data_IF_402321802580
#
_entry.id   IF_402321802580
#
_cell.length_a   1.000
_cell.length_b   1.000
_cell.length_c   1.000
_cell.angle_alpha   90.00
_cell.angle_beta   90.00
_cell.angle_gamma   90.00
#
_symmetry.space_group_name_H-M   'P 1'
#
loop_
_entity.id
_entity.type
_entity.pdbx_description
1 polymer ?
#
# COMPACT_ATOMS: atom_id res chain seq x y z
N UNK A 1 40.22 -12.64 14.17
CA UNK A 1 39.04 -13.10 15.54
C UNK A 1 38.37 -11.57 15.90
N UNK A 2 38.75 -10.53 15.58
CA UNK A 2 38.14 -9.41 16.25
C UNK A 2 36.91 -8.85 15.31
N UNK A 3 36.87 -9.29 14.07
CA UNK A 3 36.22 -8.84 13.01
C UNK A 3 34.83 -9.42 13.41
N UNK A 4 35.07 -10.91 13.78
CA UNK A 4 33.76 -12.18 14.33
C UNK A 4 33.09 -11.45 15.31
N UNK A 5 33.93 -10.90 16.64
CA UNK A 5 33.30 -10.26 17.64
C UNK A 5 32.10 -8.93 17.14
N UNK A 6 33.40 -7.98 16.88
CA UNK A 6 32.44 -7.03 16.30
C UNK A 6 30.98 -7.01 15.75
N UNK A 7 31.01 -8.31 14.55
CA UNK A 7 29.37 -8.59 14.08
C UNK A 7 28.71 -8.87 15.26
N UNK A 8 28.79 -10.31 15.92
CA UNK A 8 28.44 -10.89 17.04
C UNK A 8 27.73 -9.51 17.76
N UNK A 9 28.29 -8.17 18.32
CA UNK A 9 28.09 -7.38 19.27
C UNK A 9 27.04 -6.69 18.42
N UNK A 10 26.90 -6.44 17.02
CA UNK A 10 26.33 -5.23 16.28
C UNK A 10 24.94 -5.93 16.00
N UNK A 11 25.14 -7.50 15.73
CA UNK A 11 23.70 -8.36 15.65
C UNK A 11 22.90 -8.42 16.99
N UNK A 12 23.50 -8.34 18.31
CA UNK A 12 23.00 -8.72 19.78
C UNK A 12 22.66 -7.21 19.90
N UNK A 13 23.11 -6.07 19.64
CA UNK A 13 22.10 -4.79 19.73
C UNK A 13 20.88 -4.78 18.67
N UNK A 14 21.24 -4.99 17.48
CA UNK A 14 19.73 -4.68 16.61
C UNK A 14 18.90 -5.79 17.03
N UNK A 15 19.14 -7.18 17.36
CA UNK A 15 17.52 -8.21 18.23
C UNK A 15 17.45 -7.62 19.49
N UNK A 16 18.45 -7.04 19.87
CA UNK A 16 18.08 -6.49 21.66
C UNK A 16 16.92 -5.26 21.21
N UNK A 17 16.85 -4.16 20.49
CA UNK A 17 16.33 -3.37 19.79
C UNK A 17 15.39 -3.52 19.29
N UNK A 18 14.69 -4.59 18.55
CA UNK A 18 13.93 -5.25 17.76
C UNK A 18 12.84 -6.20 19.08
N UNK A 19 13.63 -6.15 20.16
CA UNK A 19 12.81 -7.38 21.01
C UNK A 19 12.23 -5.90 22.12
N UNK A 20 12.91 -4.59 21.77
CA UNK A 20 12.31 -3.70 23.28
C UNK A 20 10.87 -3.06 22.49
N UNK A 21 11.27 -2.82 20.40
CA UNK A 21 9.91 -2.38 19.83
C UNK A 21 8.92 -3.23 19.78
N UNK A 22 9.04 -4.56 20.24
CA UNK A 22 8.40 -5.70 20.17
C UNK A 22 7.35 -5.39 21.20
N UNK A 23 8.62 -5.71 22.42
CA UNK A 23 7.63 -5.41 24.12
C UNK A 23 6.83 -4.28 23.78
N UNK A 24 7.18 -2.95 23.15
CA UNK A 24 6.04 -1.44 23.49
C UNK A 24 5.41 -2.04 22.91
N UNK A 25 5.55 -2.31 21.74
CA UNK A 25 3.79 -2.61 20.47
C UNK A 25 3.04 -3.43 21.04
N UNK A 26 3.73 -4.99 21.91
CA UNK A 26 2.77 -5.75 22.25
C UNK A 26 2.10 -5.78 23.48
N UNK A 27 3.03 -4.43 24.39
CA UNK A 27 2.13 -4.75 25.49
C UNK A 27 1.23 -3.21 25.67
N UNK A 28 1.56 -2.62 24.38
CA UNK A 28 0.14 -1.56 24.02
C UNK A 28 -0.68 -2.06 23.31
N UNK A 29 -0.85 -2.92 23.22
CA UNK A 29 -1.68 -3.48 22.25
C UNK A 29 -2.15 -5.24 22.62
N UNK A 30 -2.66 -5.76 23.11
CA UNK A 30 -3.43 -7.28 24.03
C UNK A 30 -3.82 -7.37 21.85
N UNK A 31 -3.27 -8.78 22.08
CA UNK A 31 -4.09 -9.63 20.72
C UNK A 31 -4.83 -10.77 21.24
N UNK A 32 -5.82 -10.79 20.54
CA UNK A 32 -6.81 -12.48 19.97
C UNK A 32 -5.97 -13.45 19.48
N UNK A 33 -6.15 -14.60 20.07
CA UNK A 33 -4.99 -15.88 19.88
C UNK A 33 -6.05 -16.89 18.77
N UNK A 34 -5.27 -17.34 17.61
CA UNK A 34 -5.96 -18.42 16.92
C UNK A 34 -4.92 -19.70 16.30
N UNK A 35 -5.84 -20.58 16.24
CA UNK A 35 -4.76 -21.66 16.30
C UNK A 35 -4.59 -22.35 14.74
N UNK A 36 -3.32 -23.50 14.60
CA UNK A 36 -2.96 -23.96 13.93
C UNK A 36 -3.40 -25.11 12.89
N UNK A 37 -2.81 -24.41 11.59
CA UNK A 37 -3.46 -26.39 10.74
C UNK A 37 -2.48 -25.72 9.79
N UNK A 38 -1.66 -26.53 8.75
CA UNK A 38 -0.78 -26.09 7.64
C UNK A 38 -1.29 -27.14 6.16
N UNK A 39 -1.57 -26.71 5.34
CA UNK A 39 -1.27 -27.62 4.08
C UNK A 39 -0.49 -26.77 3.10
N UNK A 40 -0.12 -27.85 1.91
CA UNK A 40 0.67 -27.87 0.86
C UNK A 40 0.61 -26.46 -0.10
N UNK A 41 1.82 -26.68 -0.56
CA UNK A 41 2.40 -25.74 -1.73
C UNK A 41 2.04 -25.35 -3.13
N UNK A 42 1.48 -23.89 -3.60
CA UNK A 42 0.82 -23.80 -4.40
C UNK A 42 2.08 -23.11 -5.26
N UNK A 43 1.56 -22.50 -6.95
CA UNK A 43 1.58 -22.64 -7.86
C UNK A 43 1.68 -20.97 -8.14
N UNK A 44 2.74 -20.23 -9.15
CA UNK A 44 2.59 -18.51 -9.34
C UNK A 44 1.07 -17.98 -9.80
N UNK A 45 0.02 -18.77 -9.81
CA UNK A 45 -1.40 -18.23 -10.70
C UNK A 45 -1.68 -18.01 -8.87
N UNK A 46 -1.40 -19.10 -7.97
CA UNK A 46 -2.07 -18.99 -6.70
C UNK A 46 -2.01 -17.51 -5.96
N UNK A 47 -1.22 -16.70 -6.10
CA UNK A 47 -0.26 -15.99 -5.83
C UNK A 47 -1.38 -14.53 -5.89
N UNK A 48 -2.27 -14.68 -6.86
CA UNK A 48 -3.27 -13.31 -7.52
C UNK A 48 -4.43 -13.28 -6.40
N UNK A 49 -4.70 -13.92 -5.26
CA UNK A 49 -6.17 -13.89 -4.64
C UNK A 49 -5.24 -13.12 -3.35
N UNK A 50 -4.71 -13.07 -3.02
CA UNK A 50 -3.96 -12.37 -1.59
C UNK A 50 -3.27 -11.56 -1.48
N UNK A 51 -3.10 -10.93 -2.61
CA UNK A 51 -2.32 -9.48 -2.47
C UNK A 51 -3.43 -8.46 -3.43
N UNK A 52 -4.21 -8.14 -2.97
CA UNK A 52 -5.06 -6.91 -3.79
C UNK A 52 -4.32 -5.93 -3.43
N UNK A 53 -3.51 -4.93 -3.89
CA UNK A 53 -2.68 -4.36 -3.63
C UNK A 53 -3.04 -3.14 -2.78
N UNK A 54 -2.61 -3.18 -1.55
CA UNK A 54 -2.66 -2.08 -0.75
C UNK A 54 -2.18 -0.65 -1.42
N UNK A 55 -2.71 -0.13 -1.90
CA UNK A 55 -2.21 1.53 -2.21
C UNK A 55 -3.40 2.36 -2.84
N UNK A 56 -3.69 2.39 -1.46
CA UNK A 56 -5.26 4.00 -1.44
C UNK A 56 -4.77 5.18 -1.82
N UNK A 57 -3.90 5.54 -1.11
CA UNK A 57 -3.76 7.00 -1.06
C UNK A 57 -2.98 7.55 -2.14
N UNK A 58 -1.94 7.08 -2.78
CA UNK A 58 -1.38 7.31 -4.18
C UNK A 58 -2.55 7.22 -5.46
N UNK A 59 -2.89 6.15 -5.47
CA UNK A 59 -4.41 5.73 -6.40
C UNK A 59 -5.35 7.03 -6.40
N UNK A 60 -5.78 6.96 -5.23
CA UNK A 60 -7.25 8.06 -5.06
C UNK A 60 -5.97 9.45 -5.34
N UNK A 61 -5.02 9.89 -4.28
CA UNK A 61 -4.27 11.18 -5.11
C UNK A 61 -4.04 11.15 -6.97
N UNK A 62 -3.66 10.12 -7.74
CA UNK A 62 -3.35 10.40 -8.65
C UNK A 62 -4.88 10.23 -9.81
N UNK A 63 -5.97 10.05 -9.02
CA UNK A 63 -7.72 10.30 -10.13
C UNK A 63 -7.32 11.66 -10.04
N UNK A 64 -6.99 12.96 -9.39
CA UNK A 64 -6.65 14.34 -9.72
C UNK A 64 -7.86 14.58 -9.41
N UNK A 65 -9.16 13.98 -8.50
CA UNK A 65 -10.69 15.11 -7.97
C UNK A 65 -11.45 14.55 -9.02
N UNK A 66 -11.37 13.90 -10.10
CA UNK A 66 -11.88 12.99 -10.94
C UNK A 66 -12.71 11.69 -10.06
N UNK A 67 -13.98 11.91 -9.45
CA UNK A 67 -14.61 10.95 -8.53
C UNK A 67 -14.75 9.74 -9.40
N UNK A 68 -15.23 9.44 -10.71
CA UNK A 68 -15.67 8.56 -11.54
C UNK A 68 -14.06 7.54 -11.31
N UNK A 69 -12.93 8.47 -11.71
CA UNK A 69 -11.68 7.91 -12.06
C UNK A 69 -11.47 7.49 -10.43
N UNK A 70 -11.56 8.29 -9.73
CA UNK A 70 -11.38 8.04 -8.00
C UNK A 70 -12.09 6.00 -7.97
N UNK A 71 -13.24 6.16 -7.92
CA UNK A 71 -14.38 5.05 -7.75
C UNK A 71 -13.42 3.66 -8.50
N UNK A 72 -12.88 3.92 -9.55
CA UNK A 72 -12.27 2.83 -10.32
C UNK A 72 -10.91 2.56 -9.97
N UNK A 73 -9.90 3.67 -9.63
CA UNK A 73 -9.01 3.13 -8.72
C UNK A 73 -9.23 2.35 -7.81
N UNK A 74 -9.62 2.66 -7.15
CA UNK A 74 -10.13 1.67 -5.57
C UNK A 74 -10.96 0.53 -5.70
N UNK A 75 -11.49 0.23 -6.59
CA UNK A 75 -12.41 -0.99 -6.86
C UNK A 75 -11.38 -1.57 -7.86
N UNK A 76 -10.31 -1.62 -8.90
CA UNK A 76 -9.93 -2.11 -9.96
C UNK A 76 -9.47 -3.40 -9.46
N UNK A 77 -8.89 -3.75 -8.22
CA UNK A 77 -8.24 -5.09 -7.89
C UNK A 77 -9.17 -6.07 -7.40
N UNK A 78 -10.69 -6.01 -7.45
CA UNK A 78 -11.57 -6.25 -7.12
C UNK A 78 -12.21 -6.72 -8.33
N UNK A 79 -12.45 -6.03 -9.44
CA UNK A 79 -12.67 -6.30 -10.93
C UNK A 79 -11.89 -7.36 -11.70
N UNK A 80 -12.25 -8.37 -12.30
CA UNK A 80 -11.56 -9.32 -13.11
C UNK A 80 -12.13 -9.25 -14.15
N UNK A 81 -10.79 -9.35 -15.46
CA UNK A 81 -11.63 -9.84 -16.76
C UNK A 81 -12.86 -8.76 -17.32
N UNK A 82 -13.80 -9.36 -17.77
CA UNK A 82 -14.92 -8.53 -18.23
C UNK A 82 -15.90 -8.15 -17.59
N UNK A 83 -15.63 -8.10 -15.73
CA UNK A 83 -16.67 -7.66 -14.92
C UNK A 83 -16.22 -5.84 -15.00
N UNK A 84 -15.41 -5.86 -15.54
CA UNK A 84 -15.30 -4.19 -16.25
C UNK A 84 -16.28 -3.32 -16.56
N UNK A 85 -17.21 -4.30 -17.74
CA UNK A 85 -18.19 -3.78 -18.37
C UNK A 85 -19.63 -3.82 -17.76
N UNK A 86 -19.52 -3.74 -16.22
CA UNK A 86 -20.90 -3.76 -15.79
C UNK A 86 -20.53 -1.78 -15.04
N UNK A 87 -19.25 -1.56 -15.11
CA UNK A 87 -19.41 -0.14 -14.65
C UNK A 87 -19.45 0.77 -15.74
N UNK A 88 -19.76 2.35 -15.08
CA UNK A 88 -19.91 3.30 -16.27
C UNK A 88 -18.54 3.70 -16.81
N UNK A 89 -18.91 3.99 -18.39
CA UNK A 89 -17.91 4.22 -18.93
C UNK A 89 -16.17 4.74 -18.07
N UNK A 90 -16.50 5.43 -17.30
CA UNK A 90 -15.66 6.78 -16.54
C UNK A 90 -14.85 5.96 -15.55
N UNK A 91 -15.73 5.14 -14.51
CA UNK A 91 -14.71 4.28 -13.68
C UNK A 91 -14.17 3.65 -14.70
N UNK A 92 -14.80 2.73 -15.75
CA UNK A 92 -14.02 1.67 -16.69
C UNK A 92 -12.46 2.22 -16.56
N UNK A 93 -12.62 3.63 -16.86
CA UNK A 93 -10.90 4.30 -17.76
C UNK A 93 -10.28 4.87 -15.62
N UNK A 94 -10.88 4.56 -14.65
CA UNK A 94 -10.22 4.55 -13.59
C UNK A 94 -9.45 2.82 -13.28
N UNK A 95 -10.44 2.26 -13.69
CA UNK A 95 -9.95 0.89 -13.39
C UNK A 95 -8.71 0.59 -14.26
N UNK A 96 -8.90 1.08 -14.85
CA UNK A 96 -7.71 0.99 -16.48
C UNK A 96 -6.49 1.74 -16.26
N UNK A 97 -6.95 2.98 -15.42
CA UNK A 97 -5.32 3.90 -14.84
C UNK A 97 -5.00 2.98 -13.67
N UNK A 98 -5.66 2.59 -13.20
CA UNK A 98 -5.38 1.76 -11.94
C UNK A 98 -4.25 0.68 -12.26
N UNK A 99 -4.57 -0.45 -13.13
CA UNK A 99 -3.62 -1.14 -13.89
C UNK A 99 -2.53 -0.11 -14.28
N UNK A 100 -2.67 0.62 -14.93
CA UNK A 100 -1.36 1.37 -16.03
C UNK A 100 -0.67 1.86 -14.86
N UNK A 101 -1.17 2.33 -13.61
CA UNK A 101 -0.16 2.79 -12.42
C UNK A 101 0.26 1.90 -11.72
N UNK A 102 -0.24 0.84 -11.77
CA UNK A 102 0.64 -0.58 -11.06
C UNK A 102 1.50 -0.88 -12.24
N UNK A 103 1.46 -0.93 -13.31
CA UNK A 103 2.22 -1.48 -14.14
C UNK A 103 3.41 -0.80 -14.46
N UNK A 104 3.44 0.62 -14.44
CA UNK A 104 4.17 1.70 -14.72
C UNK A 104 5.14 1.57 -12.95
N UNK A 105 4.65 1.22 -12.00
CA UNK A 105 5.36 1.45 -10.77
C UNK A 105 5.61 -0.07 -10.43
N UNK A 106 5.51 -1.10 -10.90
CA UNK A 106 6.27 -2.61 -11.07
C UNK A 106 7.71 -2.77 -11.57
N UNK A 107 7.55 -1.91 -12.66
CA UNK A 107 8.67 -2.07 -13.56
C UNK A 107 9.56 -0.63 -13.67
N UNK A 108 9.38 0.20 -12.75
CA UNK A 108 10.45 1.55 -12.93
C UNK A 108 11.53 0.55 -11.55
N UNK A 109 12.73 0.82 -12.57
CA UNK A 109 13.77 0.69 -11.75
C UNK A 109 13.85 1.09 -10.22
N UNK A 110 13.24 2.15 -10.05
CA UNK A 110 13.67 2.71 -8.57
C UNK A 110 12.50 2.16 -7.65
N UNK A 111 11.56 1.70 -7.69
CA UNK A 111 10.64 0.51 -6.96
C UNK A 111 11.14 -0.47 -6.99
N UNK A 112 11.82 -1.30 -7.92
CA UNK A 112 12.58 -2.32 -7.89
C UNK A 112 14.21 -1.93 -7.05
N UNK A 113 14.59 -1.00 -6.96
CA UNK A 113 15.24 -0.51 -5.49
C UNK A 113 14.59 -1.06 -4.69
N UNK A 114 13.77 -0.48 -4.39
CA UNK A 114 12.56 -0.45 -2.90
C UNK A 114 12.44 -1.92 -2.39
N UNK A 115 11.86 -2.21 -3.65
CA UNK A 115 11.63 -4.00 -3.46
C UNK A 115 12.90 -4.74 -3.02
N UNK A 116 13.63 -4.70 -3.48
CA UNK A 116 14.98 -5.15 -2.95
C UNK A 116 15.71 -5.28 -1.20
N UNK A 117 15.05 -4.04 -0.88
CA UNK A 117 14.88 -3.88 0.72
C UNK A 117 13.81 -4.91 1.40
N UNK A 118 12.54 -5.20 1.15
CA UNK A 118 12.22 -6.10 1.36
C UNK A 118 12.27 -7.46 0.79
N UNK A 119 12.57 -7.95 -0.07
CA UNK A 119 12.54 -9.14 -0.15
C UNK A 119 13.27 -9.94 0.18
N UNK A 120 14.43 -9.71 1.17
CA UNK A 120 15.02 -10.57 1.79
C UNK A 120 13.79 -11.10 3.04
N UNK A 121 13.02 -10.40 3.43
CA UNK A 121 12.44 -10.50 4.40
C UNK A 121 10.76 -11.04 4.29
N UNK A 122 10.39 -10.44 2.77
CA UNK A 122 9.02 -11.35 2.77
C UNK A 122 8.54 -11.32 1.23
N UNK A 123 10.01 -11.89 0.85
CA UNK A 123 9.96 -12.65 -0.87
C UNK A 123 9.01 -11.66 -1.74
N UNK A 124 7.95 -12.59 -2.66
CA UNK A 124 7.57 -12.07 -3.21
C UNK A 124 6.25 -11.04 -3.00
N UNK A 125 6.06 -10.93 -1.35
CA UNK A 125 5.13 -9.87 -0.95
C UNK A 125 5.95 -8.34 -1.09
N UNK A 126 7.19 -8.31 -1.40
CA UNK A 126 7.48 -6.83 -1.38
C UNK A 126 7.28 -6.50 -2.13
N UNK A 127 6.38 -6.47 -3.03
CA UNK A 127 5.92 -5.11 -3.66
C UNK A 127 4.67 -4.50 -2.88
N UNK A 128 3.78 -5.45 -2.50
CA UNK A 128 2.52 -4.87 -1.49
C UNK A 128 3.09 -4.08 -0.11
N UNK A 129 4.53 -4.42 0.73
CA UNK A 129 4.76 -3.51 1.23
C UNK A 129 5.69 -2.40 0.59
N UNK A 130 6.53 -2.61 -0.02
CA UNK A 130 6.76 -1.13 -0.76
C UNK A 130 5.88 0.33 -0.89
N UNK A 131 4.99 -0.45 -1.44
CA UNK A 131 3.55 -0.12 -2.29
C UNK A 131 2.70 1.01 -1.15
N UNK A 132 2.18 0.11 0.28
CA UNK A 132 2.46 0.90 1.64
C UNK A 132 3.07 1.82 1.89
N UNK A 133 4.29 1.94 1.74
CA UNK A 133 5.41 2.87 2.22
C UNK A 133 5.77 3.98 1.24
N UNK A 134 4.90 3.77 0.38
CA UNK A 134 4.90 5.06 -0.40
C UNK A 134 3.83 5.35 -0.12
N UNK A 135 2.85 5.79 0.08
CA UNK A 135 1.64 6.03 0.51
C UNK A 135 1.71 6.81 1.74
N UNK A 136 2.67 6.03 2.75
CA UNK A 136 3.15 6.78 4.22
C UNK A 136 4.01 7.94 3.60
N UNK A 137 4.77 8.39 2.76
CA UNK A 137 5.37 9.08 2.23
C UNK A 137 4.81 9.71 1.52
N UNK A 138 3.98 9.90 0.22
CA UNK A 138 2.77 10.58 -0.23
C UNK A 138 1.97 11.29 0.91
N UNK A 139 1.83 10.64 2.19
CA UNK A 139 0.70 11.21 3.61
C UNK A 139 1.63 12.42 4.09
N UNK A 140 2.94 12.35 4.45
CA UNK A 140 3.94 13.03 4.68
C UNK A 140 4.68 14.43 3.84
N UNK A 141 4.31 13.92 2.84
CA UNK A 141 4.93 15.18 1.72
C UNK A 141 4.37 16.32 1.65
N UNK A 142 4.79 17.53 2.07
CA UNK A 142 4.40 18.66 2.47
C UNK A 142 4.21 19.42 0.76
N UNK A 143 4.68 18.65 -0.32
CA UNK A 143 4.49 19.50 -1.52
C UNK A 143 3.13 19.42 -2.13
N UNK A 144 2.39 17.75 -1.25
CA UNK A 144 1.18 17.23 -1.93
C UNK A 144 0.20 17.56 -0.69
N UNK A 145 0.37 17.70 0.32
CA UNK A 145 -0.38 17.34 1.89
C UNK A 145 0.28 17.71 2.46
N UNK A 146 -0.39 19.54 3.28
CA UNK A 146 -0.71 19.73 4.55
C UNK A 146 -1.36 19.09 5.47
N UNK A 147 -1.68 18.67 7.06
CA UNK A 147 -1.99 17.56 7.70
C UNK A 147 -3.70 17.86 7.45
N UNK A 148 -4.33 18.89 7.36
CA UNK A 148 -5.74 19.43 6.95
C UNK A 148 -6.34 18.78 5.86
N UNK A 149 -5.20 19.40 4.69
CA UNK A 149 -5.66 18.76 3.20
C UNK A 149 -5.70 17.25 3.11
N UNK A 150 -4.75 16.44 3.57
CA UNK A 150 -4.55 14.82 4.19
C UNK A 150 -5.79 14.66 4.43
N UNK A 151 -6.42 15.12 5.54
CA UNK A 151 -7.72 14.89 6.81
C UNK A 151 -8.88 15.12 5.62
N UNK A 152 -8.94 15.93 5.07
CA UNK A 152 -10.28 16.64 3.83
C UNK A 152 -9.81 15.85 2.77
N UNK A 153 -9.36 15.31 2.48
CA UNK A 153 -8.61 14.89 1.14
C UNK A 153 -9.68 13.16 1.43
N UNK A 154 -8.88 12.42 2.49
CA UNK A 154 -9.83 11.58 3.46
C UNK A 154 -10.94 11.27 3.16
N UNK A 155 -11.86 11.94 3.84
CA UNK A 155 -12.93 12.18 3.95
C UNK A 155 -13.93 12.27 2.30
N UNK A 156 -13.31 12.83 1.85
CA UNK A 156 -13.78 13.35 0.19
C UNK A 156 -13.45 11.82 -0.16
N UNK A 157 -12.41 11.30 -0.36
CA UNK A 157 -12.29 9.82 -0.90
C UNK A 157 -13.79 8.68 -0.37
N UNK A 158 -13.54 8.94 1.05
CA UNK A 158 -14.78 8.22 1.37
C UNK A 158 -15.91 8.28 1.43
N UNK A 159 -16.63 9.82 1.14
CA UNK A 159 -17.69 10.18 0.38
C UNK A 159 -18.19 9.67 -1.05
N UNK A 160 -17.15 10.02 -2.13
CA UNK A 160 -17.12 9.37 -2.93
C UNK A 160 -17.38 8.08 -3.85
N UNK A 161 -16.96 6.78 -2.52
CA UNK A 161 -17.02 5.86 -2.50
C UNK A 161 -18.17 5.56 -1.95
N UNK A 162 -19.04 6.34 -0.73
CA UNK A 162 -20.47 5.91 -0.22
C UNK A 162 -21.57 6.75 -1.55
N UNK A 163 -21.29 7.53 -2.44
CA UNK A 163 -22.08 8.01 -3.21
C UNK A 163 -22.86 7.13 -4.04
N UNK A 164 -22.01 6.19 -4.63
CA UNK A 164 -22.42 5.02 -5.60
C UNK A 164 -21.99 3.50 -4.78
N UNK A 165 -22.59 3.48 -3.87
CA UNK A 165 -21.96 2.42 -2.59
C UNK A 165 -22.57 1.20 -3.14
N UNK A 166 -23.79 1.28 -3.84
CA UNK A 166 -24.52 -0.30 -3.91
C UNK A 166 -23.75 -1.29 -5.67
N UNK A 167 -23.26 0.03 -5.89
CA UNK A 167 -22.47 -0.81 -7.03
C UNK A 167 -21.04 -0.95 -7.31
N UNK A 168 -20.38 -0.82 -6.27
CA UNK A 168 -18.89 -1.43 -5.12
C UNK A 168 -19.04 -2.65 -5.51
N UNK A 169 -17.83 -3.33 -5.59
CA UNK A 169 -17.57 -5.23 -5.43
C UNK A 169 -18.44 -5.56 -4.30
N UNK A 170 -18.87 -6.46 -3.75
CA UNK A 170 -18.98 -6.96 -2.42
C UNK A 170 -18.35 -6.81 -1.26
N UNK A 171 -17.28 -7.58 -2.28
CA UNK A 171 -16.06 -7.80 -0.92
C UNK A 171 -15.09 -6.38 -0.81
N UNK A 172 -15.24 -5.39 -1.81
CA UNK A 172 -15.12 -3.75 -1.43
C UNK A 172 -15.55 -3.33 -0.51
N UNK A 173 -16.95 -3.00 -0.32
CA UNK A 173 -17.79 -2.87 0.54
C UNK A 173 -17.70 -3.48 1.97
N UNK A 174 -17.13 -4.40 2.09
CA UNK A 174 -16.78 -4.84 3.61
C UNK A 174 -15.54 -4.25 3.82
N UNK A 175 -14.09 -4.04 2.88
CA UNK A 175 -13.70 -3.44 3.12
C UNK A 175 -13.13 -2.04 3.08
N UNK A 176 -14.33 -1.14 2.41
CA UNK A 176 -15.01 0.21 2.95
C UNK A 176 -15.08 0.80 4.29
N UNK A 177 -15.82 -0.54 4.76
CA UNK A 177 -16.07 -0.02 6.20
C UNK A 177 -15.63 0.04 6.97
N UNK A 178 -14.18 -0.95 6.98
CA UNK A 178 -13.04 -0.67 7.81
C UNK A 178 -12.19 0.75 7.42
N UNK A 179 -11.91 0.59 6.28
CA UNK A 179 -11.20 2.14 6.09
C UNK A 179 -11.86 2.81 6.75
N UNK A 180 -13.14 3.26 6.21
CA UNK A 180 -13.55 4.31 6.80
C UNK A 180 -13.86 4.53 8.66
N UNK A 181 -13.84 3.69 8.83
CA UNK A 181 -14.00 3.31 10.46
C UNK A 181 -12.59 3.26 11.35
N UNK A 182 -11.17 3.18 10.47
CA UNK A 182 -10.30 3.60 10.85
C UNK A 182 -9.76 4.18 10.33
N UNK A 183 -10.46 5.24 9.14
CA UNK A 183 -9.25 6.37 8.38
C UNK A 183 -8.08 5.87 7.94
N UNK A 184 -8.11 4.76 7.56
CA UNK A 184 -6.90 4.37 6.64
C UNK A 184 -6.21 5.26 5.94
N UNK A 185 -6.67 6.20 4.94
CA UNK A 185 -6.00 7.31 4.22
C UNK A 185 -4.92 8.46 5.06
N UNK A 186 -5.97 9.06 5.48
CA UNK A 186 -5.16 9.96 7.12
C UNK A 186 -4.03 9.29 7.75
N UNK A 187 -4.69 8.04 8.25
CA UNK A 187 -3.82 7.43 9.10
C UNK A 187 -2.01 6.81 8.38
N UNK A 188 -2.00 6.92 7.25
CA UNK A 188 -0.76 6.83 6.58
C UNK A 188 -0.05 7.54 6.77
N UNK A 189 -0.03 9.08 7.19
CA UNK A 189 1.26 9.88 7.83
C UNK A 189 1.82 9.31 9.07
N UNK A 190 1.12 8.02 9.71
CA UNK A 190 1.83 7.84 11.01
C UNK A 190 2.10 6.56 11.28
N UNK A 191 3.28 6.15 11.58
CA UNK A 191 4.21 4.93 12.07
C UNK A 191 3.39 3.48 12.29
N UNK A 192 2.14 3.89 13.45
CA UNK A 192 1.28 3.20 13.74
C UNK A 192 0.38 2.82 12.50
N UNK A 193 -0.14 3.70 11.64
CA UNK A 193 -1.00 3.15 10.44
C UNK A 193 -0.47 2.80 9.46
N UNK A 194 1.03 3.07 9.17
CA UNK A 194 1.59 2.04 8.32
C UNK A 194 1.94 0.69 9.01
N UNK A 195 2.02 0.22 10.12
CA UNK A 195 2.38 -1.21 10.76
C UNK A 195 1.40 -1.92 11.29
N UNK A 196 -0.18 -1.21 10.77
CA UNK A 196 -1.50 -2.29 11.14
C UNK A 196 -1.47 -2.15 9.98
N UNK A 197 -1.54 -1.76 8.92
CA UNK A 197 -1.75 -2.32 7.41
C UNK A 197 -0.99 -2.97 6.86
N UNK A 198 0.51 -3.23 7.69
CA UNK A 198 1.62 -4.12 7.61
C UNK A 198 1.23 -5.48 8.32
N UNK A 199 0.48 -5.53 8.90
CA UNK A 199 0.02 -6.51 9.85
C UNK A 199 -1.25 -6.90 9.04
N UNK A 200 -1.97 -6.17 8.62
CA UNK A 200 -3.16 -6.58 7.71
C UNK A 200 -3.08 -6.95 6.75
N UNK A 201 -2.20 -7.31 6.00
CA UNK A 201 -0.85 -8.05 4.93
C UNK A 201 -0.33 -9.34 5.44
N UNK A 202 0.03 -9.10 6.26
CA UNK A 202 0.70 -10.32 6.74
C UNK A 202 -0.42 -11.30 7.49
N UNK A 203 -1.66 -10.87 8.15
CA UNK A 203 -2.31 -11.77 8.70
C UNK A 203 -3.44 -12.56 7.16
N UNK A 204 -3.47 -11.89 5.94
CA UNK A 204 -4.21 -12.49 4.84
C UNK A 204 -3.22 -13.02 3.99
N UNK A 205 -1.70 -12.33 4.40
CA UNK A 205 -0.75 -13.21 3.08
C UNK A 205 -0.63 -14.89 3.66
N UNK A 206 -1.37 -15.64 2.97
CA UNK A 206 -1.51 -17.38 3.36
C UNK A 206 0.42 -18.04 3.49
N UNK A 207 0.94 -17.03 3.09
CA UNK A 207 2.41 -17.77 2.46
C UNK A 207 3.38 -16.93 2.75
N UNK A 208 3.16 -16.14 3.35
CA UNK A 208 4.27 -14.96 4.33
C UNK A 208 4.39 -15.49 5.74
N UNK A 209 5.48 -16.33 5.93
CA UNK A 209 5.64 -16.96 7.39
C UNK A 209 6.17 -15.32 8.16
N UNK A 210 6.76 -14.51 7.87
CA UNK A 210 7.39 -13.40 8.46
C UNK A 210 6.30 -12.65 9.30
N UNK A 211 6.89 -12.56 10.95
CA UNK A 211 5.35 -11.86 11.37
C UNK A 211 5.86 -10.35 10.86
N UNK A 212 4.39 -9.56 11.08
CA UNK A 212 4.41 -7.97 10.56
C UNK A 212 5.96 -7.33 11.09
N UNK A 213 6.22 -7.59 12.80
CA UNK A 213 7.18 -6.61 12.92
C UNK A 213 8.75 -6.97 12.39
N UNK A 214 8.94 -8.01 12.07
CA UNK A 214 9.92 -7.70 11.04
C UNK A 214 9.80 -7.21 10.27
N UNK A 215 8.88 -6.96 9.08
CA UNK A 215 8.74 -6.40 7.85
C UNK A 215 8.68 -5.01 8.89
N UNK A 216 7.90 -4.29 9.37
CA UNK A 216 8.18 -2.92 9.86
C UNK A 216 9.79 -2.41 10.65
N UNK A 217 10.33 -3.36 10.45
CA UNK A 217 11.75 -2.94 11.05
C UNK A 217 12.24 -3.05 10.02
N UNK A 218 11.96 -3.92 8.75
CA UNK A 218 13.09 -3.27 7.53
C UNK A 218 12.71 -2.07 6.91
N UNK A 219 11.23 -1.49 7.19
CA UNK A 219 10.82 0.08 6.86
C UNK A 219 11.85 1.00 7.61
N UNK A 220 11.64 0.68 9.22
CA UNK A 220 12.16 1.49 9.92
C UNK A 220 14.04 1.54 9.70
N UNK A 221 14.67 0.73 9.46
CA UNK A 221 16.22 0.58 9.12
C UNK A 221 16.06 1.15 7.52
N UNK A 222 14.98 1.10 6.65
CA UNK A 222 15.81 1.70 5.35
C UNK A 222 14.62 2.75 5.43
N UNK A 223 14.41 3.55 6.23
CA UNK A 223 13.48 4.69 6.81
C UNK A 223 14.19 6.00 5.46
N UNK A 224 15.62 6.55 5.80
CA UNK A 224 16.11 7.32 4.58
C UNK A 224 15.78 6.90 3.35
N UNK A 225 16.16 5.66 3.38
CA UNK A 225 16.94 5.04 1.70
C UNK A 225 15.79 5.23 0.84
N UNK A 226 14.38 4.59 1.33
CA UNK A 226 13.03 4.59 1.06
C UNK A 226 12.55 5.44 0.90
N UNK A 227 12.57 6.39 1.61
CA UNK A 227 12.37 8.73 1.28
C UNK A 227 13.00 9.25 -0.05
N UNK A 228 15.02 9.08 0.31
CA UNK A 228 15.07 9.00 -1.87
C UNK A 228 14.73 8.60 -2.39
N UNK A 229 14.21 7.28 -2.28
CA UNK A 229 13.78 6.43 -4.21
C UNK A 229 12.21 6.83 -4.04
N UNK A 230 11.25 7.41 -3.35
CA UNK A 230 9.67 8.25 -3.09
C UNK A 230 9.97 9.21 -3.79
N UNK A 231 11.09 10.60 -3.19
CA UNK A 231 11.30 11.56 -3.49
C UNK A 231 11.92 11.36 -5.09
N UNK A 232 12.13 10.96 -5.67
CA UNK A 232 12.85 10.52 -6.99
C UNK A 232 11.76 9.90 -8.20
N UNK A 233 10.76 8.77 -7.48
CA UNK A 233 9.92 8.45 -8.39
C UNK A 233 9.07 9.00 -8.42
N UNK A 234 8.67 9.46 -7.51
CA UNK A 234 6.33 10.30 -7.37
C UNK A 234 6.58 11.01 -8.29
N UNK A 235 6.97 11.95 -8.83
CA UNK A 235 7.17 12.93 -9.95
C UNK A 235 7.18 12.17 -11.16
N UNK A 236 7.83 11.08 -11.13
CA UNK A 236 7.89 10.82 -12.44
C UNK A 236 6.46 9.58 -12.90
N UNK A 237 5.90 9.37 -12.12
CA UNK A 237 4.63 9.10 -11.61
C UNK A 237 3.71 9.74 -11.98
N UNK A 238 3.94 10.75 -11.02
CA UNK A 238 2.37 12.04 -11.48
C UNK A 238 2.85 12.57 -13.27
N UNK A 239 4.07 12.54 -14.01
CA UNK A 239 4.20 12.92 -14.97
C UNK A 239 3.68 11.73 -16.14
N UNK A 240 3.95 10.73 -15.87
CA UNK A 240 3.16 9.52 -16.61
C UNK A 240 1.65 9.61 -16.22
N UNK A 241 1.30 9.34 -15.40
CA UNK A 241 -0.20 9.48 -14.67
C UNK A 241 -0.90 10.97 -15.72
N UNK A 242 -0.29 11.76 -15.67
CA UNK A 242 -0.43 13.29 -16.37
C UNK A 242 -0.78 13.04 -18.01
N UNK A 243 0.78 11.94 -18.69
CA UNK A 243 0.64 11.70 -19.74
C UNK A 243 -0.50 10.77 -20.22
N UNK A 244 -1.06 9.66 -19.28
CA UNK A 244 -2.15 8.76 -19.88
C UNK A 244 -3.36 9.52 -19.89
N UNK A 245 -3.78 10.02 -18.90
CA UNK A 245 -4.94 10.60 -18.66
C UNK A 245 -5.30 11.68 -20.01
N UNK A 246 -4.08 12.42 -20.14
CA UNK A 246 -4.25 13.17 -21.73
C UNK A 246 -4.76 12.40 -23.06
N UNK A 247 -4.28 11.15 -22.65
CA UNK A 247 -3.53 10.54 -24.19
C UNK A 247 -5.14 9.42 -24.16
N UNK A 248 -5.41 9.24 -22.93
CA UNK A 248 -6.58 7.95 -23.15
C UNK A 248 -8.24 8.64 -22.15
N UNK A 249 -8.25 9.72 -21.65
CA UNK A 249 -9.13 9.99 -21.05
C UNK A 249 -9.73 11.05 -21.65
N UNK A 250 -9.24 11.93 -22.25
CA UNK A 250 -10.33 13.00 -23.27
C UNK A 250 -10.08 14.51 -22.22
N UNK A 251 -8.45 14.43 -21.71
CA UNK A 251 -8.52 16.16 -21.59
C UNK A 251 -9.45 17.14 -20.75
N UNK A 252 -9.58 16.87 -19.44
CA UNK A 252 -9.81 17.67 -18.33
C UNK A 252 -9.27 17.50 -17.29
N UNK A 253 -7.85 18.24 -16.89
CA UNK A 253 -7.52 18.03 -15.83
C UNK A 253 -8.13 19.34 -15.21
N UNK A 254 -8.62 18.65 -13.99
CA UNK A 254 -9.49 19.67 -13.11
C UNK A 254 -8.18 20.47 -12.04
N UNK A 255 -7.93 21.39 -12.41
CA UNK A 255 -7.30 22.38 -12.18
C UNK A 255 -6.99 23.05 -10.75
#
# INVERSE_FOLDING_TARGET
MEKSLLQKRTLSSKSEQLRQIILYLNNRFKTIPLASVRPKQPTAKDYKAITDKMNYLAHAYLSFHDQDIMRGNFIADFVKGRQIEQFAPRVQQGIRLHRAIDTFTDEHPLTKEAKQLFKPAVGLYSGVFTDIIFDHYLANDPLHFSDKQLYDFSQEAYQVLNTDFEHLPSVFKQVLQYMQRDNWLYSYKNREGIFQSMRGVSRRAKYLETPAEVTFQVFEDHYQTLAKIYEAFFPKLEEYVKGYIAEHLGGVMPG
#
